data_IF_924870166643
#
_entry.id   IF_924870166643
#
_cell.length_a   1.000
_cell.length_b   1.000
_cell.length_c   1.000
_cell.angle_alpha   90.00
_cell.angle_beta   90.00
_cell.angle_gamma   90.00
#
_symmetry.space_group_name_H-M   'P 1'
#
loop_
_entity.id
_entity.type
_entity.pdbx_description
1 polymer ?
#
# COMPACT_ATOMS: atom_id res chain seq x y z
N UNK A 1 -23.72 -36.11 28.16
CA UNK A 1 -23.72 -36.84 26.18
C UNK A 1 -22.51 -35.31 26.04
N UNK A 2 -21.71 -35.80 25.81
CA UNK A 2 -20.19 -35.01 25.18
C UNK A 2 -20.79 -34.04 23.91
N UNK A 3 -20.66 -32.95 23.73
CA UNK A 3 -21.10 -32.18 22.71
C UNK A 3 -20.09 -32.53 21.33
N UNK A 4 -20.45 -32.95 20.54
CA UNK A 4 -19.46 -33.58 19.31
C UNK A 4 -18.80 -32.02 18.68
N UNK A 5 -17.76 -31.77 18.92
CA UNK A 5 -17.22 -31.15 17.70
C UNK A 5 -17.74 -30.86 16.27
N UNK A 6 -18.28 -29.52 16.06
CA UNK A 6 -18.37 -29.03 14.96
C UNK A 6 -17.75 -29.56 13.55
N UNK A 7 -17.85 -29.69 12.52
CA UNK A 7 -17.43 -30.19 11.61
C UNK A 7 -16.64 -29.21 10.79
N UNK A 8 -14.99 -29.29 10.52
CA UNK A 8 -14.04 -28.73 10.12
C UNK A 8 -13.33 -29.15 8.59
N UNK A 9 -13.19 -28.44 8.17
CA UNK A 9 -12.07 -28.58 6.66
C UNK A 9 -10.54 -28.02 7.03
N UNK A 10 -9.92 -29.13 7.16
CA UNK A 10 -8.60 -28.92 7.30
C UNK A 10 -7.31 -29.08 6.16
N UNK A 11 -6.81 -27.67 5.88
CA UNK A 11 -5.92 -27.45 4.52
C UNK A 11 -5.02 -27.51 4.87
N UNK A 12 -4.18 -28.66 4.43
CA UNK A 12 -2.37 -28.65 4.26
C UNK A 12 -2.23 -28.77 3.10
N UNK A 13 -0.81 -27.49 3.34
CA UNK A 13 -0.05 -27.76 2.35
C UNK A 13 1.25 -27.94 1.85
N UNK A 14 2.32 -28.26 0.99
CA UNK A 14 3.71 -28.52 1.23
C UNK A 14 4.62 -27.31 1.19
N UNK A 15 5.31 -27.51 1.93
CA UNK A 15 6.53 -26.37 2.28
C UNK A 15 8.11 -27.36 2.61
N UNK A 16 8.76 -25.93 1.63
CA UNK A 16 10.31 -26.73 1.97
C UNK A 16 10.84 -26.60 3.76
N UNK A 17 11.44 -27.81 3.77
CA UNK A 17 12.61 -27.96 4.91
C UNK A 17 13.59 -26.79 5.48
N UNK A 18 13.83 -26.09 4.01
CA UNK A 18 15.08 -24.86 4.10
C UNK A 18 14.84 -24.27 2.80
N UNK A 19 15.08 -22.75 2.95
CA UNK A 19 14.89 -22.01 1.99
C UNK A 19 16.70 -21.44 1.94
N UNK A 20 17.19 -21.11 0.55
CA UNK A 20 18.24 -20.30 0.10
C UNK A 20 18.21 -19.42 0.18
N UNK A 21 18.78 -18.22 0.34
CA UNK A 21 18.57 -16.82 0.24
C UNK A 21 18.94 -16.75 -1.37
N UNK A 22 17.94 -15.96 -2.28
CA UNK A 22 18.48 -15.35 -3.32
C UNK A 22 18.40 -16.62 -4.71
N UNK A 23 18.33 -17.81 -4.74
CA UNK A 23 18.20 -18.95 -5.42
C UNK A 23 16.44 -19.08 -5.48
N UNK A 24 16.02 -19.73 -6.70
CA UNK A 24 14.87 -20.91 -6.80
C UNK A 24 14.87 -21.80 -5.92
N UNK A 25 13.86 -22.45 -5.40
CA UNK A 25 13.77 -23.14 -4.11
C UNK A 25 13.73 -24.47 -4.67
N UNK A 26 14.24 -25.38 -3.98
CA UNK A 26 14.93 -26.96 -4.16
C UNK A 26 13.57 -27.86 -3.96
N UNK A 27 13.03 -28.02 -5.28
CA UNK A 27 11.78 -29.21 -5.47
C UNK A 27 12.18 -30.36 -5.71
N UNK A 28 13.07 -31.06 -5.17
CA UNK A 28 13.64 -32.54 -4.33
C UNK A 28 12.35 -32.55 -3.64
N UNK A 29 11.90 -33.73 -3.70
CA UNK A 29 10.93 -34.44 -2.46
C UNK A 29 11.29 -34.57 -1.32
N UNK A 30 12.37 -34.98 -1.31
CA UNK A 30 12.74 -35.03 0.77
C UNK A 30 13.08 -33.49 1.06
N UNK A 31 12.99 -32.36 0.90
CA UNK A 31 12.63 -31.16 0.60
C UNK A 31 11.49 -30.60 1.04
N UNK A 32 10.63 -31.32 1.20
CA UNK A 32 9.19 -30.91 0.99
C UNK A 32 8.25 -31.79 1.80
N UNK A 33 7.48 -31.34 2.99
CA UNK A 33 6.57 -31.93 3.68
C UNK A 33 5.11 -30.85 4.43
N UNK A 34 4.19 -31.85 4.16
CA UNK A 34 3.04 -31.25 4.25
C UNK A 34 2.82 -30.59 6.09
N UNK A 35 2.12 -29.40 5.79
CA UNK A 35 1.89 -28.56 6.86
C UNK A 35 0.46 -28.43 6.96
N UNK A 36 0.33 -28.36 8.31
CA UNK A 36 -1.40 -28.17 8.32
C UNK A 36 -1.56 -26.40 8.62
N UNK A 37 -2.17 -25.74 7.46
CA UNK A 37 -2.44 -24.42 6.91
C UNK A 37 -3.25 -23.78 7.67
N UNK A 38 -4.49 -24.04 7.75
CA UNK A 38 -5.96 -23.55 7.73
C UNK A 38 -6.56 -24.57 8.60
N UNK A 39 -7.57 -24.35 9.00
CA UNK A 39 -8.73 -24.64 9.86
C UNK A 39 -9.74 -23.87 9.66
N UNK A 40 -10.75 -24.88 8.98
CA UNK A 40 -12.13 -23.91 8.22
C UNK A 40 -13.13 -24.19 9.02
N UNK A 41 -13.94 -23.94 10.31
CA UNK A 41 -15.16 -24.33 10.57
C UNK A 41 -16.11 -24.46 9.69
N UNK A 42 -17.01 -25.08 9.43
CA UNK A 42 -17.67 -25.52 8.12
C UNK A 42 -18.93 -24.49 8.62
N UNK A 43 -19.44 -23.79 9.65
CA UNK A 43 -20.78 -23.19 10.02
C UNK A 43 -20.34 -21.77 9.82
N UNK A 44 -18.89 -21.66 10.27
CA UNK A 44 -18.06 -20.19 9.68
C UNK A 44 -18.23 -19.52 8.36
N UNK A 45 -17.65 -20.81 7.37
CA UNK A 45 -17.99 -20.84 5.89
C UNK A 45 -19.04 -20.34 5.49
N UNK A 46 -19.70 -21.56 6.19
CA UNK A 46 -21.41 -20.63 5.74
C UNK A 46 -22.37 -19.81 6.27
N UNK A 47 -21.68 -19.00 7.26
CA UNK A 47 -21.82 -17.69 7.58
C UNK A 47 -21.29 -16.24 6.75
N UNK A 48 -20.02 -16.73 6.67
CA UNK A 48 -19.27 -15.73 5.38
C UNK A 48 -19.45 -15.76 4.24
N UNK A 49 -20.24 -16.30 3.74
CA UNK A 49 -20.62 -16.64 2.12
C UNK A 49 -19.86 -15.81 1.20
N UNK A 50 -18.66 -16.22 1.19
CA UNK A 50 -17.40 -15.20 0.42
C UNK A 50 -17.38 -15.90 -1.11
N UNK A 51 -18.55 -17.17 -1.30
CA UNK A 51 -18.37 -17.22 -2.92
C UNK A 51 -19.68 -18.23 -2.94
N UNK A 52 -20.03 -18.08 -3.62
CA UNK A 52 -21.18 -19.90 -4.09
C UNK A 52 -20.74 -20.77 -4.42
N UNK A 53 -19.01 -20.89 -4.70
CA UNK A 53 -18.27 -21.84 -4.93
C UNK A 53 -17.29 -21.63 -3.59
N UNK A 54 -17.83 -22.77 -2.39
CA UNK A 54 -17.14 -22.44 -1.74
C UNK A 54 -15.15 -23.67 -1.35
N UNK A 55 -15.04 -24.17 -2.38
CA UNK A 55 -13.76 -24.94 -2.49
C UNK A 55 -13.27 -24.08 -3.49
N UNK A 56 -13.69 -22.98 -4.51
CA UNK A 56 -12.74 -22.17 -5.28
C UNK A 56 -12.69 -20.81 -4.37
N UNK A 57 -13.04 -20.62 -3.35
CA UNK A 57 -12.45 -19.65 -2.25
C UNK A 57 -11.49 -19.91 -1.79
N UNK A 58 -11.32 -22.03 -0.93
CA UNK A 58 -10.60 -22.27 -0.50
C UNK A 58 -9.27 -22.28 -1.12
N UNK A 59 -9.27 -22.60 -1.95
CA UNK A 59 -8.35 -22.95 -3.56
C UNK A 59 -7.46 -21.58 -3.49
N UNK A 60 -8.23 -20.11 -3.51
CA UNK A 60 -7.86 -18.77 -3.44
C UNK A 60 -7.15 -18.74 -1.95
N UNK A 61 -7.78 -18.88 -1.09
CA UNK A 61 -7.41 -18.32 -0.22
C UNK A 61 -6.19 -19.50 0.74
N UNK A 62 -6.17 -20.60 0.43
CA UNK A 62 -4.39 -21.33 0.60
C UNK A 62 -3.39 -20.72 -0.66
N UNK A 63 -3.67 -20.79 -1.71
CA UNK A 63 -3.16 -20.53 -2.69
C UNK A 63 -2.60 -18.81 -2.25
N UNK A 64 -3.22 -17.73 -2.09
CA UNK A 64 -2.85 -16.59 -1.51
C UNK A 64 -1.63 -16.88 -0.17
N UNK A 65 -2.15 -17.67 0.66
CA UNK A 65 -1.48 -17.47 1.84
C UNK A 65 -0.07 -18.34 1.77
N UNK A 66 0.29 -19.67 1.20
CA UNK A 66 1.21 -20.11 0.43
C UNK A 66 2.00 -19.67 -0.61
N UNK A 67 1.05 -18.39 -1.08
CA UNK A 67 2.11 -17.21 -2.39
C UNK A 67 2.63 -18.67 -3.48
N UNK A 68 1.65 -19.24 -4.21
CA UNK A 68 1.55 -19.85 -5.23
C UNK A 68 0.65 -20.62 -5.24
N UNK A 69 0.11 -20.55 -7.00
CA UNK A 69 -1.13 -21.03 -7.54
C UNK A 69 -1.07 -23.10 -7.82
N UNK A 70 -2.68 -23.54 -7.63
CA UNK A 70 -2.29 -24.70 -7.36
C UNK A 70 -3.72 -25.44 -7.29
N UNK A 71 -3.79 -26.71 -6.77
CA UNK A 71 -5.32 -27.40 -6.71
C UNK A 71 -5.55 -28.20 -5.91
N UNK A 72 -6.64 -28.11 -5.03
CA UNK A 72 -7.18 -28.74 -3.60
C UNK A 72 -7.53 -30.37 -4.48
N UNK A 73 -6.61 -31.02 -3.38
CA UNK A 73 -7.29 -32.63 -3.79
C UNK A 73 -7.61 -33.31 -1.84
N UNK A 74 -8.70 -34.29 -1.90
CA UNK A 74 -8.81 -35.26 -1.20
C UNK A 74 -7.59 -35.92 -0.59
N UNK A 75 -6.60 -35.76 -1.43
CA UNK A 75 -5.03 -37.24 -1.20
C UNK A 75 -4.18 -36.37 -0.98
N UNK A 76 -3.01 -36.44 -0.63
CA UNK A 76 -1.67 -36.11 -0.04
C UNK A 76 -0.96 -36.89 -1.10
N UNK A 77 -1.32 -37.84 -1.89
CA UNK A 77 -0.25 -38.67 -2.48
C UNK A 77 -0.25 -38.44 -4.10
N UNK A 78 -1.70 -38.04 -4.44
CA UNK A 78 -2.01 -38.10 -6.08
C UNK A 78 -3.09 -36.81 -6.25
N UNK A 79 -3.12 -36.28 -7.15
CA UNK A 79 -3.42 -35.14 -7.26
C UNK A 79 -5.10 -35.97 -8.00
N UNK A 80 -5.92 -35.95 -6.99
CA UNK A 80 -7.41 -35.91 -6.97
C UNK A 80 -7.73 -34.81 -7.17
N UNK A 81 -8.03 -33.90 -8.12
CA UNK A 81 -8.76 -32.62 -7.98
C UNK A 81 -10.31 -33.06 -7.01
N UNK A 82 -10.09 -32.07 -6.27
CA UNK A 82 -11.83 -31.70 -6.00
C UNK A 82 -12.62 -31.38 -6.85
N UNK A 83 -13.83 -31.63 -6.66
CA UNK A 83 -14.86 -31.16 -7.49
C UNK A 83 -15.65 -29.71 -6.79
N UNK A 84 -15.08 -28.47 -7.64
CA UNK A 84 -15.00 -26.90 -7.05
C UNK A 84 -16.42 -26.69 -7.26
N UNK A 85 -17.53 -27.25 -8.32
CA UNK A 85 -18.63 -27.10 -8.03
C UNK A 85 -19.27 -27.34 -6.44
N UNK A 86 -19.17 -28.60 -5.69
CA UNK A 86 -19.42 -29.72 -4.45
C UNK A 86 -19.84 -28.86 -3.52
N UNK A 87 -20.73 -28.75 -2.98
CA UNK A 87 -21.42 -28.07 -1.57
C UNK A 87 -20.21 -28.31 -0.61
N UNK A 88 -19.86 -27.86 0.45
CA UNK A 88 -19.00 -27.80 1.83
C UNK A 88 -19.50 -28.96 2.58
N UNK A 89 -18.56 -30.11 2.98
CA UNK A 89 -18.59 -31.76 3.56
C UNK A 89 -19.78 -30.99 4.30
N UNK A 90 -20.55 -32.11 5.03
CA UNK A 90 -21.52 -32.25 6.27
C UNK A 90 -20.14 -33.11 7.35
N UNK A 91 -19.19 -33.39 7.33
CA UNK A 91 -18.16 -33.98 8.43
C UNK A 91 -16.94 -33.44 7.83
N UNK A 92 -16.04 -33.59 9.25
CA UNK A 92 -14.61 -32.53 8.78
C UNK A 92 -14.11 -33.37 8.11
N UNK A 93 -13.23 -32.76 7.29
CA UNK A 93 -12.58 -32.98 6.06
C UNK A 93 -11.16 -32.68 5.91
N UNK A 94 -10.16 -33.45 5.36
CA UNK A 94 -8.55 -32.90 5.04
C UNK A 94 -8.47 -32.64 3.37
N UNK A 95 -8.20 -31.64 3.36
CA UNK A 95 -7.73 -30.87 1.98
C UNK A 95 -6.38 -30.83 2.06
N UNK A 96 -5.89 -30.93 0.37
CA UNK A 96 -4.22 -31.31 0.60
C UNK A 96 -3.97 -29.71 -0.96
N UNK A 97 -3.08 -29.02 -0.74
CA UNK A 97 -2.79 -28.13 -1.73
C UNK A 97 -1.67 -28.64 -2.44
N UNK A 98 -2.07 -28.75 -3.76
CA UNK A 98 -1.09 -29.28 -4.90
C UNK A 98 -1.00 -28.34 -5.94
N UNK A 99 0.71 -27.69 -5.41
CA UNK A 99 1.48 -26.63 -6.32
C UNK A 99 2.50 -27.47 -6.89
N UNK A 100 2.37 -27.12 -8.69
CA UNK A 100 3.34 -27.88 -9.19
C UNK A 100 4.62 -27.40 -8.98
N UNK A 101 5.63 -28.25 -9.50
CA UNK A 101 7.09 -27.82 -9.18
C UNK A 101 7.54 -26.70 -9.58
N UNK A 102 7.19 -25.90 -10.88
CA UNK A 102 6.79 -24.26 -10.94
C UNK A 102 7.05 -23.87 -10.34
N UNK A 103 5.32 -23.45 -9.66
CA UNK A 103 5.27 -22.90 -8.77
C UNK A 103 5.91 -23.31 -7.23
N UNK A 104 5.64 -24.42 -7.03
CA UNK A 104 6.93 -24.64 -5.86
C UNK A 104 8.76 -23.81 -5.66
N UNK A 105 8.79 -23.68 -7.00
CA UNK A 105 10.27 -22.85 -7.17
C UNK A 105 9.95 -21.58 -6.36
N UNK A 106 8.85 -20.76 -7.25
CA UNK A 106 8.26 -19.15 -6.91
C UNK A 106 7.76 -19.10 -5.33
N UNK A 107 7.41 -20.31 -5.08
CA UNK A 107 6.49 -20.23 -3.68
C UNK A 107 6.92 -19.12 -2.52
N UNK A 108 6.11 -18.31 -2.33
CA UNK A 108 6.69 -17.23 -1.19
C UNK A 108 5.76 -17.07 -0.46
N UNK A 109 5.54 -17.27 0.80
CA UNK A 109 4.47 -17.39 1.85
C UNK A 109 4.22 -16.54 2.63
N UNK A 110 2.91 -15.92 2.73
CA UNK A 110 2.33 -14.68 3.36
C UNK A 110 3.29 -14.34 4.84
N UNK A 111 3.97 -13.05 5.38
CA UNK A 111 4.55 -13.18 6.40
C UNK A 111 3.66 -12.64 7.66
N UNK A 112 3.48 -13.85 8.58
CA UNK A 112 2.71 -14.08 9.77
C UNK A 112 2.27 -12.54 10.12
N UNK A 113 3.83 -11.84 10.31
CA UNK A 113 3.51 -10.55 11.09
C UNK A 113 2.94 -9.14 10.41
N UNK A 114 2.96 -9.89 8.49
CA UNK A 114 2.14 -9.06 7.88
C UNK A 114 1.32 -7.35 8.16
N UNK A 115 0.18 -8.28 9.05
CA UNK A 115 -0.98 -7.12 9.69
C UNK A 115 -0.33 -6.58 10.92
N UNK A 116 0.82 -6.64 11.37
CA UNK A 116 1.31 -6.32 12.83
C UNK A 116 2.19 -4.90 12.44
N UNK A 117 1.06 -3.92 12.31
CA UNK A 117 1.86 -2.54 12.30
C UNK A 117 0.74 -1.64 13.04
N UNK A 118 0.95 -1.05 14.32
CA UNK A 118 0.14 -0.20 14.66
C UNK A 118 0.02 1.03 13.59
N UNK A 119 -1.28 1.54 13.93
CA UNK A 119 -1.48 2.56 12.84
C UNK A 119 -0.79 3.73 12.78
N UNK A 120 0.45 4.42 12.69
CA UNK A 120 1.20 4.81 12.71
C UNK A 120 0.24 6.10 12.44
N UNK A 121 -0.37 6.75 12.62
CA UNK A 121 -0.86 8.55 12.47
C UNK A 121 -0.10 8.78 11.03
N UNK A 122 -0.76 9.31 10.10
CA UNK A 122 -0.72 9.92 8.93
C UNK A 122 -0.04 11.23 9.37
N UNK A 123 0.31 11.55 10.59
CA UNK A 123 0.55 13.63 10.58
C UNK A 123 2.02 13.73 11.09
N UNK A 124 3.07 13.07 10.77
CA UNK A 124 4.69 13.35 11.10
C UNK A 124 5.33 13.73 10.15
N UNK A 125 5.39 13.42 8.72
CA UNK A 125 6.05 13.95 8.11
C UNK A 125 5.71 14.23 6.74
N UNK A 126 6.45 14.64 5.90
CA UNK A 126 5.95 15.53 4.79
C UNK A 126 5.30 14.67 3.65
N UNK A 127 6.54 13.40 3.50
CA UNK A 127 6.23 12.43 2.60
C UNK A 127 5.01 11.89 2.66
N UNK A 128 4.35 11.59 3.93
CA UNK A 128 3.23 11.28 4.40
C UNK A 128 1.97 12.35 4.22
N UNK A 129 2.25 13.44 4.12
CA UNK A 129 1.25 14.44 3.97
C UNK A 129 0.96 14.15 2.50
N UNK A 130 1.97 13.72 1.26
CA UNK A 130 2.40 13.58 -0.10
C UNK A 130 1.52 12.41 -0.57
N UNK A 131 1.89 10.92 0.03
CA UNK A 131 0.94 9.80 -0.28
C UNK A 131 -0.03 10.26 0.19
N UNK A 132 -1.03 11.05 1.05
CA UNK A 132 -2.08 10.53 1.41
C UNK A 132 -2.96 11.71 0.48
N UNK A 133 -2.30 12.80 -0.24
CA UNK A 133 -3.56 13.26 -1.00
C UNK A 133 -2.91 12.94 -2.58
N UNK A 134 -1.92 12.43 -2.84
CA UNK A 134 -1.59 11.32 -4.05
C UNK A 134 -3.10 10.71 -4.21
N UNK A 135 -2.71 9.83 -2.94
CA UNK A 135 -4.18 8.49 -2.88
C UNK A 135 -5.47 8.91 -3.17
N UNK A 136 -5.67 10.28 -2.61
CA UNK A 136 -6.61 10.87 -2.31
C UNK A 136 -7.26 11.37 -3.36
N UNK A 137 -6.55 11.87 -4.44
CA UNK A 137 -6.51 12.72 -5.54
C UNK A 137 -7.07 11.40 -6.34
N UNK A 138 -5.89 10.14 -6.72
CA UNK A 138 -5.91 9.34 -7.41
C UNK A 138 -7.60 8.22 -7.31
N UNK A 139 -7.78 8.42 -5.97
CA UNK A 139 -9.34 7.85 -5.22
C UNK A 139 -10.29 9.03 -5.49
N UNK A 140 -10.47 10.33 -6.22
CA UNK A 140 -11.45 11.39 -6.25
C UNK A 140 -11.75 11.60 -5.26
N UNK A 141 -11.10 11.05 -4.43
CA UNK A 141 -10.96 12.30 -3.08
C UNK A 141 -12.75 11.96 -2.04
N UNK A 142 -12.29 10.54 -2.04
CA UNK A 142 -13.90 9.81 -1.58
C UNK A 142 -13.28 8.77 -0.94
N UNK A 143 -14.42 7.47 -0.35
CA UNK A 143 -13.99 6.90 -0.05
C UNK A 143 -13.82 5.41 -1.10
N UNK A 144 -12.78 4.96 -1.44
CA UNK A 144 -13.51 3.56 -2.42
C UNK A 144 -14.19 2.69 -2.41
N UNK A 145 -14.56 2.28 -1.24
CA UNK A 145 -15.88 1.37 -0.57
C UNK A 145 -17.05 2.01 -0.25
N UNK A 146 -17.19 3.78 0.64
CA UNK A 146 -18.74 3.95 1.07
C UNK A 146 -18.52 5.16 0.41
N UNK A 147 -18.07 5.73 -0.52
CA UNK A 147 -18.10 7.10 -1.07
C UNK A 147 -18.46 8.23 0.01
N UNK A 148 -17.95 8.22 1.30
CA UNK A 148 -17.62 8.86 2.65
C UNK A 148 -16.77 9.91 2.30
N UNK A 149 -17.29 11.30 2.19
CA UNK A 149 -16.49 12.53 2.26
C UNK A 149 -14.57 12.25 3.02
N UNK A 150 -13.73 13.10 2.55
CA UNK A 150 -12.47 12.64 2.07
C UNK A 150 -11.81 13.27 4.05
N UNK A 151 -12.99 14.17 4.32
CA UNK A 151 -12.29 14.27 6.09
C UNK A 151 -12.84 13.03 6.84
N UNK A 152 -13.52 12.01 6.48
CA UNK A 152 -13.81 11.04 7.36
C UNK A 152 -13.26 9.63 6.64
N UNK A 153 -12.10 9.73 6.01
CA UNK A 153 -11.17 9.36 5.43
C UNK A 153 -9.75 9.46 5.00
N UNK A 154 -9.14 8.59 5.22
CA UNK A 154 -7.04 7.90 5.63
C UNK A 154 -6.78 7.19 4.24
N UNK A 155 -5.51 7.52 3.56
CA UNK A 155 -4.55 6.77 2.92
C UNK A 155 -4.30 5.60 3.85
N UNK A 156 -4.36 4.48 3.13
CA UNK A 156 -4.01 3.40 3.89
C UNK A 156 -3.11 2.48 3.64
N UNK A 157 -1.85 2.15 3.69
CA UNK A 157 -1.27 1.40 3.01
C UNK A 157 -1.49 -0.66 2.77
N UNK A 158 -1.53 -0.87 1.78
CA UNK A 158 -2.01 -2.28 1.94
C UNK A 158 -0.95 -3.27 2.36
N UNK A 159 0.51 -2.58 1.73
CA UNK A 159 1.50 -3.59 2.69
C UNK A 159 1.82 -2.34 3.56
N UNK A 160 2.14 -2.76 4.87
CA UNK A 160 2.45 -1.78 5.84
C UNK A 160 3.62 -0.47 5.55
N UNK A 161 2.90 0.59 5.72
CA UNK A 161 4.75 1.59 6.06
C UNK A 161 5.77 1.10 7.02
N UNK A 162 5.93 0.51 7.99
CA UNK A 162 7.01 0.25 8.99
C UNK A 162 7.77 -0.96 8.06
N UNK A 163 7.64 -1.66 6.86
CA UNK A 163 7.88 -3.04 6.30
C UNK A 163 8.93 -2.46 5.38
N UNK A 164 8.68 -1.31 5.27
CA UNK A 164 9.83 -0.23 3.85
C UNK A 164 9.66 -0.74 3.00
N UNK A 165 10.63 -0.21 1.82
CA UNK A 165 10.90 0.19 0.45
C UNK A 165 11.59 -1.57 0.00
N UNK A 166 12.68 -2.07 1.03
CA UNK A 166 13.08 -3.12 0.68
C UNK A 166 12.09 -4.38 0.72
N UNK A 167 11.27 -4.38 1.45
CA UNK A 167 9.87 -5.12 2.05
C UNK A 167 9.39 -5.52 0.86
N UNK A 168 8.55 -4.35 0.59
CA UNK A 168 7.32 -4.28 -0.63
C UNK A 168 8.03 -4.57 -1.84
N UNK A 169 9.56 -4.32 -1.85
CA UNK A 169 10.22 -4.28 -3.68
C UNK A 169 10.09 -5.82 -3.70
N UNK A 170 10.86 -6.67 -2.74
CA UNK A 170 11.40 -7.66 -2.36
C UNK A 170 9.76 -8.92 -2.18
N UNK A 171 8.79 -8.80 -1.92
CA UNK A 171 7.60 -9.42 -1.91
C UNK A 171 6.30 -9.23 -2.94
N UNK A 172 6.88 -7.99 -3.74
CA UNK A 172 5.97 -7.99 -5.17
C UNK A 172 6.49 -8.19 -6.32
N UNK A 173 8.43 -8.06 -6.37
CA UNK A 173 9.03 -9.17 -7.03
C UNK A 173 8.67 -10.97 -6.60
N UNK A 174 9.08 -11.40 -5.91
CA UNK A 174 8.52 -12.82 -5.68
C UNK A 174 7.73 -12.99 -5.81
N UNK A 175 6.46 -12.60 -5.76
CA UNK A 175 5.17 -12.44 -6.15
C UNK A 175 4.59 -12.38 -7.48
N UNK A 176 5.20 -11.48 -8.55
CA UNK A 176 5.04 -11.37 -9.73
C UNK A 176 5.08 -12.41 -10.66
N UNK A 177 5.14 -13.70 -10.76
CA UNK A 177 5.69 -14.45 -11.17
C UNK A 177 5.96 -14.54 -12.40
N UNK A 178 6.31 -13.38 -12.19
CA UNK A 178 7.25 -12.68 -13.63
C UNK A 178 5.96 -12.05 -14.92
N UNK A 179 4.95 -12.16 -14.11
CA UNK A 179 4.17 -11.35 -14.77
C UNK A 179 4.49 -10.06 -15.06
N UNK A 180 4.08 -9.27 -16.38
CA UNK A 180 4.72 -7.57 -16.36
C UNK A 180 4.85 -7.00 -15.35
N UNK A 181 6.21 -6.07 -15.58
CA UNK A 181 7.00 -5.42 -15.03
C UNK A 181 6.05 -3.93 -13.76
N UNK A 182 4.66 -3.76 -14.70
CA UNK A 182 3.98 -3.42 -13.73
C UNK A 182 3.64 -3.45 -12.34
N UNK A 183 3.81 -4.73 -11.77
CA UNK A 183 3.19 -5.51 -10.64
C UNK A 183 4.10 -5.47 -9.40
N UNK A 184 5.57 -5.26 -9.69
CA UNK A 184 6.65 -4.48 -8.47
C UNK A 184 6.62 -3.06 -7.98
N UNK A 185 6.14 -3.12 -6.95
CA UNK A 185 6.20 -1.91 -6.45
C UNK A 185 7.34 -1.84 -5.60
N UNK A 186 8.10 -0.93 -5.92
CA UNK A 186 9.65 0.25 -5.28
C UNK A 186 9.47 0.58 -4.08
N UNK A 187 8.63 1.19 -3.72
CA UNK A 187 8.13 2.24 -2.75
C UNK A 187 7.27 1.96 -1.80
N UNK A 188 7.27 2.22 -0.57
CA UNK A 188 6.23 1.32 0.28
C UNK A 188 5.69 2.83 0.45
N UNK A 189 5.60 3.84 -0.01
CA UNK A 189 4.61 5.34 -0.21
C UNK A 189 4.31 5.40 -1.97
N UNK A 190 4.34 4.77 -2.29
CA UNK A 190 3.78 4.42 -3.64
C UNK A 190 2.36 4.40 -4.04
N UNK A 191 1.85 5.32 -4.45
CA UNK A 191 0.15 5.96 -4.30
C UNK A 191 0.26 4.44 -4.47
N UNK A 192 0.04 3.00 -5.54
CA UNK A 192 -0.14 1.77 -5.85
C UNK A 192 -0.36 0.73 -4.39
N UNK A 193 0.17 1.39 -3.57
CA UNK A 193 0.19 0.92 -2.56
C UNK A 193 -0.76 1.26 -0.84
N UNK A 194 -1.25 2.32 -1.50
CA UNK A 194 -2.45 2.87 -1.05
C UNK A 194 -3.61 2.65 -1.35
N UNK A 195 -4.62 2.33 -0.22
CA UNK A 195 -6.28 2.94 -0.76
C UNK A 195 -6.77 3.93 -0.16
N UNK A 196 -7.68 5.16 -0.56
CA UNK A 196 -8.43 6.07 0.27
C UNK A 196 -9.54 5.17 1.15
N UNK A 197 -9.50 4.66 2.01
CA UNK A 197 -10.32 4.32 2.77
C UNK A 197 -11.17 5.01 4.47
N UNK A 198 -12.28 4.59 4.94
CA UNK A 198 -13.15 5.38 6.16
C UNK A 198 -12.30 4.73 7.22
N UNK A 199 -12.08 5.37 8.43
CA UNK A 199 -11.31 4.78 9.95
C UNK A 199 -11.69 3.57 10.25
N UNK A 200 -12.86 3.23 9.82
CA UNK A 200 -13.33 1.65 10.80
C UNK A 200 -12.57 0.90 10.14
N UNK A 201 -12.56 1.13 8.32
CA UNK A 201 -12.47 0.17 6.98
C UNK A 201 -10.62 0.03 7.56
N UNK A 202 -10.05 1.19 7.18
CA UNK A 202 -8.25 1.44 7.70
C UNK A 202 -8.57 0.21 8.77
N UNK A 203 -8.48 0.62 10.21
CA UNK A 203 -8.58 -0.14 11.55
C UNK A 203 -8.65 -1.58 11.14
N UNK A 204 -9.26 -1.79 10.45
CA UNK A 204 -9.84 -3.47 9.99
C UNK A 204 -9.04 -4.33 8.79
N UNK A 205 -8.68 -3.42 8.00
CA UNK A 205 -7.83 -4.02 6.83
C UNK A 205 -6.83 -4.99 7.02
N UNK A 206 -6.77 -6.07 6.18
CA UNK A 206 -5.81 -7.35 6.69
C UNK A 206 -5.70 -7.86 7.73
N UNK A 207 -6.85 -7.77 8.76
CA UNK A 207 -7.74 -8.10 9.97
C UNK A 207 -8.87 -9.40 9.86
N UNK A 208 -9.47 -7.88 9.63
CA UNK A 208 -10.84 -8.37 9.90
C UNK A 208 -11.69 -8.04 8.39
N UNK A 209 -11.09 -7.37 7.79
CA UNK A 209 -11.53 -7.12 6.73
C UNK A 209 -10.86 -7.06 5.37
N UNK A 210 -10.82 -8.07 4.06
CA UNK A 210 -9.72 -7.43 3.01
C UNK A 210 -10.88 -7.36 1.70
N UNK A 211 -9.76 -7.34 0.52
CA UNK A 211 -10.41 -7.44 -0.13
C UNK A 211 -9.90 -8.52 -1.39
N UNK A 212 -11.06 -8.72 -2.28
CA UNK A 212 -10.71 -10.04 -3.29
C UNK A 212 -10.95 -9.19 -4.43
N UNK A 213 -10.12 -9.57 -5.28
CA UNK A 213 -9.85 -9.36 -6.50
C UNK A 213 -10.33 -10.74 -7.44
N UNK A 214 -11.43 -9.96 -8.32
CA UNK A 214 -11.23 -11.70 -9.61
C UNK A 214 -11.44 -10.63 -10.80
N UNK A 215 -11.63 -11.13 -12.45
CA UNK A 215 -11.03 -12.91 -11.75
C UNK A 215 -9.73 -12.98 -11.50
N UNK A 216 -9.50 -13.78 -10.80
CA UNK A 216 -8.25 -14.68 -9.99
C UNK A 216 -7.57 -16.26 -10.56
N UNK A 217 -6.71 -16.81 -10.05
CA UNK A 217 -6.19 -17.83 -10.47
C UNK A 217 -6.89 -19.03 -10.34
N UNK A 218 -8.17 -18.93 -9.26
CA UNK A 218 -9.01 -19.93 -8.68
C UNK A 218 -10.61 -19.01 -9.37
N UNK A 219 -11.02 -18.22 -9.34
CA UNK A 219 -12.42 -17.58 -9.20
C UNK A 219 -12.50 -16.99 -10.45
N UNK A 220 -13.91 -16.78 -10.69
CA UNK A 220 -14.28 -15.90 -11.53
C UNK A 220 -15.04 -14.78 -10.69
N UNK A 221 -15.34 -13.39 -11.59
CA UNK A 221 -16.54 -12.81 -10.52
C UNK A 221 -17.64 -12.88 -10.37
N UNK A 222 -18.18 -13.57 -11.29
CA UNK A 222 -19.62 -14.50 -11.16
C UNK A 222 -19.46 -16.04 -9.86
N UNK A 223 -18.35 -15.93 -9.54
CA UNK A 223 -18.25 -17.06 -8.41
C UNK A 223 -18.86 -16.13 -7.04
N UNK A 224 -18.65 -15.12 -6.97
CA UNK A 224 -19.11 -13.75 -6.26
C UNK A 224 -20.03 -13.17 -6.17
N UNK A 225 -20.39 -12.50 -7.36
CA UNK A 225 -21.57 -11.96 -7.74
C UNK A 225 -22.33 -12.46 -8.96
N UNK A 226 -23.20 -13.33 -8.88
CA UNK A 226 -23.99 -14.00 -9.98
C UNK A 226 -24.51 -13.52 -10.82
N UNK A 227 -24.96 -12.13 -10.71
CA UNK A 227 -25.37 -11.09 -11.98
C UNK A 227 -24.16 -10.42 -12.80
N UNK A 228 -23.13 -10.67 -12.02
CA UNK A 228 -21.62 -9.76 -12.85
C UNK A 228 -21.35 -10.58 -13.94
N UNK A 229 -20.66 -10.20 -14.86
CA UNK A 229 -19.91 -11.25 -16.13
C UNK A 229 -18.85 -11.69 -15.52
N UNK A 230 -18.62 -12.76 -15.99
CA UNK A 230 -17.39 -13.65 -15.16
C UNK A 230 -16.29 -13.05 -15.49
N UNK A 231 -15.65 -12.80 -16.61
CA UNK A 231 -14.77 -11.49 -16.71
C UNK A 231 -14.71 -10.30 -16.54
N UNK A 232 -15.13 -9.52 -15.32
CA UNK A 232 -15.64 -8.46 -15.18
C UNK A 232 -14.49 -8.21 -14.22
N UNK A 233 -13.58 -7.10 -14.28
CA UNK A 233 -12.75 -6.66 -13.23
C UNK A 233 -13.09 -6.33 -11.79
N UNK A 234 -13.27 -6.79 -10.58
CA UNK A 234 -14.04 -6.02 -9.36
C UNK A 234 -12.88 -6.58 -8.07
N UNK A 235 -13.12 -5.25 -7.62
CA UNK A 235 -12.50 -6.17 -6.49
C UNK A 235 -13.70 -5.71 -5.35
N UNK A 236 -13.83 -7.01 -4.63
CA UNK A 236 -15.00 -7.46 -3.59
C UNK A 236 -14.44 -7.22 -1.85
N UNK A 237 -15.59 -6.08 -1.12
CA UNK A 237 -15.06 -5.86 0.09
C UNK A 237 -15.56 -7.42 0.80
N UNK A 238 -14.89 -8.06 2.03
CA UNK A 238 -14.69 -9.98 2.63
C UNK A 238 -15.08 -8.99 4.26
N UNK A 239 -15.72 -8.93 4.69
CA UNK A 239 -15.64 -8.63 6.38
C UNK A 239 -15.85 -10.54 6.83
N UNK A 240 -14.61 -10.17 7.76
CA UNK A 240 -14.53 -11.87 8.27
C UNK A 240 -15.04 -12.16 9.41
N UNK A 241 -15.58 -11.17 10.26
CA UNK A 241 -16.37 -10.83 11.59
C UNK A 241 -17.95 -10.45 11.12
N UNK A 242 -18.81 -11.14 10.67
CA UNK A 242 -19.98 -10.84 10.41
C UNK A 242 -21.05 -10.13 11.26
N UNK A 243 -20.64 -10.24 12.31
CA UNK A 243 -21.03 -9.48 13.80
C UNK A 243 -20.71 -8.28 14.37
N UNK A 244 -20.01 -7.59 12.94
CA UNK A 244 -19.16 -6.78 13.13
C UNK A 244 -19.51 -5.55 12.02
N UNK A 245 -20.57 -5.34 11.03
CA UNK A 245 -20.35 -5.03 10.26
C UNK A 245 -20.23 -3.23 9.61
N UNK A 246 -19.85 -2.66 11.29
CA UNK A 246 -19.68 -1.72 11.77
C UNK A 246 -18.15 -1.72 10.63
N UNK A 247 -17.09 -2.37 10.44
CA UNK A 247 -16.28 -2.46 10.20
C UNK A 247 -16.16 -2.26 8.84
N UNK A 248 -16.87 -1.81 8.38
CA UNK A 248 -17.43 -2.02 6.25
C UNK A 248 -17.49 0.03 6.43
N UNK A 249 -17.93 0.82 7.38
CA UNK A 249 -17.94 2.07 7.52
C UNK A 249 -19.15 2.38 8.27
N UNK A 250 -19.08 2.12 9.60
CA UNK A 250 -20.16 2.65 10.53
C UNK A 250 -21.54 2.52 10.41
N UNK A 251 -22.28 3.24 10.80
CA UNK A 251 -24.03 3.37 10.13
C UNK A 251 -24.27 3.70 9.06
N UNK A 252 -24.96 2.92 8.16
CA UNK A 252 -25.39 2.20 6.92
C UNK A 252 -24.20 1.54 6.19
N UNK A 253 -23.40 1.00 6.86
CA UNK A 253 -22.20 0.49 6.02
C UNK A 253 -22.16 -0.49 5.28
N UNK A 254 -21.84 -0.95 3.76
CA UNK A 254 -22.39 -1.70 3.05
C UNK A 254 -22.30 -3.10 3.42
N UNK A 255 -22.96 -3.85 2.84
CA UNK A 255 -22.71 -5.31 3.36
C UNK A 255 -21.64 -6.17 2.81
N UNK A 256 -21.17 -7.20 3.20
CA UNK A 256 -20.03 -7.72 2.70
C UNK A 256 -20.58 -8.13 1.56
N UNK A 257 -19.37 -8.20 0.58
CA UNK A 257 -19.46 -8.22 -1.04
C UNK A 257 -20.30 -7.39 -1.57
N UNK A 258 -19.77 -6.06 -0.98
CA UNK A 258 -19.92 -4.96 -2.12
C UNK A 258 -18.74 -4.68 -2.51
N UNK A 259 -18.76 -3.90 -3.97
CA UNK A 259 -17.54 -3.60 -4.73
C UNK A 259 -16.82 -2.31 -3.65
N UNK A 260 -15.67 -2.52 -4.42
CA UNK A 260 -15.04 -1.36 -4.18
C UNK A 260 -15.14 -0.17 -5.75
N UNK A 261 -15.37 1.17 -5.65
CA UNK A 261 -14.90 1.75 -6.20
C UNK A 261 -13.27 1.48 -7.49
N UNK A 262 -13.06 0.77 -8.28
CA UNK A 262 -11.66 0.83 -8.75
C UNK A 262 -11.21 2.42 -9.83
N UNK A 263 -10.15 2.73 -10.00
CA UNK A 263 -10.03 3.62 -10.68
C UNK A 263 -9.17 3.07 -11.87
N UNK A 264 -9.51 3.19 -13.23
CA UNK A 264 -8.42 2.79 -14.58
C UNK A 264 -7.19 3.26 -14.71
N UNK A 265 -6.46 4.00 -13.35
CA UNK A 265 -5.34 4.91 -13.49
C UNK A 265 -4.01 3.73 -13.42
N UNK A 266 -3.01 3.70 -14.07
CA UNK A 266 -2.09 3.00 -13.89
C UNK A 266 -1.44 3.02 -12.54
N UNK A 267 -1.67 4.01 -11.67
CA UNK A 267 -1.42 3.75 -10.05
C UNK A 267 -2.08 3.05 -9.27
N UNK A 268 -3.65 2.71 -9.54
CA UNK A 268 -4.33 1.49 -9.09
C UNK A 268 -3.33 0.11 -8.55
N UNK A 269 -3.65 -0.32 -7.09
CA UNK A 269 -2.82 -1.01 -6.57
C UNK A 269 -2.69 -2.53 -7.44
N UNK A 270 -1.71 -2.91 -7.78
CA UNK A 270 -1.76 -4.59 -8.07
C UNK A 270 -2.49 -5.18 -7.52
N UNK A 271 -2.90 -6.33 -8.12
CA UNK A 271 -3.56 -7.61 -7.15
C UNK A 271 -2.71 -8.57 -6.17
N UNK A 272 -1.68 -8.49 -6.17
CA UNK A 272 -0.27 -8.87 -5.46
C UNK A 272 -0.74 -8.09 -4.06
N UNK A 273 -0.84 -7.00 -4.24
CA UNK A 273 -0.75 -6.27 -3.14
C UNK A 273 -2.32 -6.38 -2.27
N UNK A 274 -3.27 -6.61 -2.61
CA UNK A 274 -4.90 -7.16 -2.45
C UNK A 274 -4.78 -8.45 -1.99
N UNK A 275 -3.56 -9.75 -2.78
CA UNK A 275 -3.43 -10.94 -2.39
C UNK A 275 -2.83 -11.21 -0.72
N UNK A 276 -2.07 -9.88 -0.91
CA UNK A 276 -1.25 -10.09 0.33
C UNK A 276 -1.77 -9.67 1.36
N UNK A 277 -2.38 -8.90 1.76
CA UNK A 277 -3.70 -8.27 2.65
C UNK A 277 -4.86 -9.26 3.13
N UNK A 278 -5.21 -10.22 1.98
CA UNK A 278 -6.16 -11.09 1.87
C UNK A 278 -5.84 -12.67 2.67
N UNK A 279 -4.52 -12.77 2.29
CA UNK A 279 -3.72 -13.48 3.04
C UNK A 279 -3.58 -13.46 4.54
N UNK A 280 -3.14 -12.15 4.50
CA UNK A 280 -3.34 -11.41 6.23
C UNK A 280 -4.48 -11.81 6.79
N UNK A 281 -5.39 -11.64 6.35
CA UNK A 281 -7.02 -11.98 6.83
C UNK A 281 -7.48 -13.27 7.42
N UNK A 282 -7.00 -14.00 5.91
CA UNK A 282 -7.21 -15.63 6.34
C UNK A 282 -6.12 -16.14 7.23
N UNK A 283 -4.95 -15.56 7.11
CA UNK A 283 -4.16 -15.94 8.66
C UNK A 283 -4.61 -16.00 9.98
N UNK A 284 -5.36 -15.05 10.22
CA UNK A 284 -5.79 -14.24 11.30
C UNK A 284 -6.88 -15.16 11.47
N UNK A 285 -7.54 -15.16 10.89
CA UNK A 285 -8.99 -15.99 11.13
C UNK A 285 -9.27 -17.82 11.19
N UNK A 286 -7.63 -18.01 10.38
CA UNK A 286 -7.86 -19.78 9.81
C UNK A 286 -6.62 -20.18 10.24
N UNK A 287 -5.43 -19.36 10.20
CA UNK A 287 -4.33 -19.86 10.41
C UNK A 287 -3.95 -21.06 11.23
N UNK A 288 -3.40 -21.72 11.20
CA UNK A 288 -2.64 -22.76 12.28
C UNK A 288 -1.57 -21.91 12.93
N UNK A 289 -1.12 -22.20 14.27
CA UNK A 289 -0.15 -22.05 14.80
C UNK A 289 0.97 -22.41 14.18
N UNK A 290 1.33 -23.88 13.62
CA UNK A 290 2.12 -24.76 13.01
C UNK A 290 2.68 -24.17 11.73
N UNK A 291 1.30 -23.60 10.94
CA UNK A 291 1.64 -22.83 9.81
C UNK A 291 2.77 -21.26 10.15
N UNK A 292 2.57 -20.56 11.14
CA UNK A 292 2.87 -19.32 11.69
C UNK A 292 4.81 -20.14 12.07
N UNK A 293 4.89 -21.01 12.57
CA UNK A 293 5.94 -21.63 13.47
C UNK A 293 6.67 -22.15 11.94
N UNK A 294 6.31 -22.59 11.04
CA UNK A 294 7.14 -23.26 10.45
C UNK A 294 7.55 -22.09 9.29
N UNK A 295 6.10 -20.95 9.09
CA UNK A 295 6.85 -19.92 8.19
C UNK A 295 7.75 -18.67 8.88
N UNK A 296 7.49 -18.54 10.35
CA UNK A 296 9.03 -17.86 10.84
C UNK A 296 9.89 -18.46 10.90
N UNK A 297 10.08 -20.37 10.91
CA UNK A 297 11.41 -20.64 11.07
C UNK A 297 12.09 -20.47 9.73
N UNK A 298 11.38 -21.23 8.27
CA UNK A 298 12.18 -21.21 7.07
C UNK A 298 12.16 -19.75 6.53
N UNK A 299 11.43 -18.74 6.65
CA UNK A 299 11.53 -17.80 6.39
C UNK A 299 11.55 -16.51 6.32
N UNK A 300 11.65 -16.47 7.49
CA UNK A 300 12.60 -14.90 8.17
C UNK A 300 13.47 -14.06 7.74
N UNK A 301 14.24 -14.94 7.70
CA UNK A 301 16.12 -14.26 6.66
C UNK A 301 15.11 -14.22 5.01
N UNK A 302 13.96 -14.48 4.72
CA UNK A 302 13.95 -14.43 3.15
C UNK A 302 12.96 -12.78 3.26
N UNK A 303 11.83 -12.56 4.13
CA UNK A 303 11.16 -11.37 4.48
C UNK A 303 12.13 -10.02 4.41
N UNK A 304 13.11 -10.44 5.58
CA UNK A 304 14.25 -8.80 5.74
C UNK A 304 15.49 -9.22 5.14
N UNK A 305 15.87 -9.48 3.80
CA UNK A 305 17.02 -9.43 3.57
C UNK A 305 18.10 -8.66 4.27
N UNK A 306 17.50 -7.32 4.65
CA UNK A 306 18.40 -6.15 4.95
C UNK A 306 18.55 -6.83 7.01
N UNK A 307 18.32 -7.48 7.55
CA UNK A 307 17.65 -8.00 9.00
C UNK A 307 16.41 -6.89 9.40
N UNK A 308 16.00 -6.86 10.49
CA UNK A 308 15.03 -6.47 11.11
C UNK A 308 15.99 -4.68 11.15
N UNK A 309 15.53 -3.72 10.62
CA UNK A 309 16.09 -2.17 10.78
C UNK A 309 15.96 -1.53 12.16
N UNK A 310 16.96 -1.70 12.85
CA UNK A 310 16.89 -1.39 14.11
C UNK A 310 16.54 0.03 14.12
N UNK A 311 16.45 0.00 15.33
CA UNK A 311 15.34 2.05 15.54
C UNK A 311 16.21 3.02 15.47
N UNK A 312 17.96 2.58 15.81
CA UNK A 312 18.55 3.61 15.26
C UNK A 312 19.15 3.33 13.75
N UNK A 313 19.16 2.30 13.44
CA UNK A 313 19.19 2.51 11.36
C UNK A 313 17.84 3.24 11.06
N UNK A 314 16.76 2.86 11.54
CA UNK A 314 15.52 3.56 11.05
C UNK A 314 15.42 5.19 10.90
N UNK A 315 15.74 5.25 12.17
CA UNK A 315 15.93 6.97 12.57
C UNK A 315 17.38 7.45 11.48
N UNK A 316 18.34 6.70 11.34
CA UNK A 316 19.45 7.74 10.64
C UNK A 316 18.89 7.32 8.78
N UNK A 317 18.16 6.31 8.68
CA UNK A 317 17.33 6.05 7.33
C UNK A 317 16.51 7.77 6.96
N UNK A 318 15.93 8.30 8.02
CA UNK A 318 14.29 9.11 8.14
C UNK A 318 15.59 9.95 8.46
N UNK A 319 16.46 10.28 8.44
CA UNK A 319 17.40 11.90 8.68
C UNK A 319 17.82 11.64 7.43
N UNK A 320 18.09 10.75 7.04
CA UNK A 320 19.02 10.56 5.12
C UNK A 320 17.75 10.99 4.25
N UNK A 321 16.41 10.60 4.42
CA UNK A 321 15.57 10.52 3.21
C UNK A 321 15.04 12.21 3.56
N UNK A 322 14.97 12.75 5.27
CA UNK A 322 14.21 14.42 5.52
C UNK A 322 15.80 14.94 4.54
N UNK A 323 17.08 14.76 4.45
CA UNK A 323 18.06 15.48 3.97
C UNK A 323 17.93 15.78 2.48
N UNK A 324 17.37 14.39 1.73
CA UNK A 324 17.12 14.13 0.48
C UNK A 324 16.23 14.90 0.01
N UNK A 325 15.09 15.17 0.80
CA UNK A 325 13.49 16.02 0.21
C UNK A 325 14.16 17.46 0.48
N UNK A 326 14.78 17.81 1.42
CA UNK A 326 15.50 19.19 1.64
C UNK A 326 15.94 19.89 0.38
N UNK A 327 17.20 18.85 0.00
CA UNK A 327 17.57 19.19 -0.87
C UNK A 327 16.99 19.15 -2.40
N UNK A 328 16.30 18.10 -2.76
CA UNK A 328 15.13 18.44 -3.77
C UNK A 328 14.10 19.33 -3.78
N UNK A 329 13.76 20.02 -2.63
CA UNK A 329 12.97 21.04 -2.49
C UNK A 329 13.57 22.60 -2.81
N UNK A 330 14.95 22.22 -2.24
CA UNK A 330 16.00 23.60 -2.80
C UNK A 330 16.37 23.38 -3.81
N UNK A 331 16.75 22.57 -4.62
CA UNK A 331 16.58 22.78 -5.77
C UNK A 331 15.33 22.78 -6.97
N UNK A 332 14.32 22.35 -6.60
CA UNK A 332 13.07 22.66 -7.36
C UNK A 332 12.53 24.24 -6.74
N UNK A 333 13.13 25.07 -5.62
CA UNK A 333 12.17 26.62 -5.20
C UNK A 333 13.67 27.13 -6.11
N UNK A 334 15.30 26.57 -6.35
CA UNK A 334 15.99 27.49 -6.80
C UNK A 334 15.39 27.05 -8.67
N UNK A 335 14.88 26.42 -8.82
CA UNK A 335 14.59 26.24 -10.44
C UNK A 335 13.41 27.37 -10.44
N UNK A 336 12.29 26.95 -9.46
CA UNK A 336 11.22 28.07 -10.08
C UNK A 336 11.98 29.63 -9.67
N UNK A 337 12.82 29.75 -9.27
CA UNK A 337 13.28 31.13 -8.87
C UNK A 337 13.74 31.57 -10.15
N UNK A 338 14.75 30.62 -10.78
CA UNK A 338 15.46 30.55 -12.27
C UNK A 338 14.55 31.09 -13.06
N UNK A 339 13.39 30.15 -13.49
CA UNK A 339 12.33 30.56 -14.43
C UNK A 339 11.35 31.93 -13.87
N UNK A 340 11.47 32.35 -12.83
CA UNK A 340 10.84 33.67 -12.22
C UNK A 340 11.81 34.95 -12.94
N UNK A 341 13.28 34.70 -12.48
CA UNK A 341 14.56 35.37 -13.06
C UNK A 341 14.17 35.08 -14.79
N UNK A 342 14.50 34.52 -15.06
CA UNK A 342 14.47 34.62 -16.48
C UNK A 342 12.59 35.02 -16.95
N UNK A 343 11.08 34.81 -16.95
CA UNK A 343 10.68 35.42 -16.84
C UNK A 343 10.44 37.35 -17.02
N UNK A 344 11.25 37.77 -15.54
CA UNK A 344 11.55 39.16 -15.55
C UNK A 344 12.34 39.53 -16.41
N UNK A 345 13.47 38.54 -17.01
CA UNK A 345 14.56 39.64 -17.94
C UNK A 345 13.65 39.96 -19.12
N UNK A 346 12.94 39.28 -19.80
CA UNK A 346 12.44 39.84 -20.88
C UNK A 346 12.11 40.97 -20.17
N UNK A 347 12.23 42.16 -20.99
CA UNK A 347 12.42 43.59 -21.04
C UNK A 347 10.73 43.63 -20.91
N UNK A 348 9.99 44.00 -20.49
CA UNK A 348 8.61 44.59 -20.50
C UNK A 348 8.58 45.47 -21.23
N UNK A 349 7.58 45.72 -22.28
CA UNK A 349 6.91 46.47 -23.38
C UNK A 349 6.81 48.31 -22.50
N UNK A 350 6.79 48.07 -21.17
CA UNK A 350 6.57 49.12 -20.12
C UNK A 350 7.71 49.62 -19.59
N UNK A 351 9.05 49.00 -19.00
CA UNK A 351 10.19 49.16 -19.37
C UNK A 351 11.16 49.83 -20.35
N UNK A 352 10.96 48.89 -21.74
CA UNK A 352 11.44 49.61 -22.79
C UNK A 352 10.53 51.05 -23.37
N UNK A 353 8.85 51.38 -22.77
CA UNK A 353 8.97 52.72 -23.08
C UNK A 353 9.10 53.51 -22.14
N UNK A 354 9.51 53.03 -20.58
CA UNK A 354 10.38 54.30 -19.88
C UNK A 354 11.95 54.87 -20.03
N UNK A 355 12.37 53.78 -20.74
CA UNK A 355 13.52 54.33 -21.21
C UNK A 355 13.73 55.33 -22.79
N UNK A 356 12.33 55.35 -23.33
CA UNK A 356 12.47 56.45 -24.19
C UNK A 356 12.55 58.15 -24.26
N UNK A 357 12.46 58.52 -22.98
CA UNK A 357 12.52 59.94 -22.87
C UNK A 357 14.20 59.98 -22.79
N UNK A 358 14.93 58.96 -22.16
CA UNK A 358 16.33 58.93 -22.05
C UNK A 358 16.90 58.54 -23.04
N UNK A 359 16.76 58.07 -24.39
CA UNK A 359 17.36 57.94 -25.33
C UNK A 359 17.72 59.48 -26.34
N UNK A 360 17.10 60.24 -25.56
CA UNK A 360 18.00 61.73 -26.06
C UNK A 360 18.81 62.67 -25.70
N UNK A 361 19.32 62.17 -24.12
CA UNK A 361 20.01 62.55 -23.47
C UNK A 361 21.19 62.10 -23.24
N UNK A 362 22.32 63.13 -23.44
CA UNK A 362 23.67 63.20 -23.59
C UNK A 362 23.75 61.74 -22.97
N UNK A 363 24.77 61.29 -23.02
CA UNK A 363 26.06 60.08 -22.06
C UNK A 363 26.09 60.71 -20.73
N UNK A 364 26.55 61.65 -20.46
CA UNK A 364 27.37 62.27 -19.51
C UNK A 364 26.33 62.97 -19.08
N UNK A 365 25.20 63.66 -19.32
CA UNK A 365 23.85 64.30 -18.45
C UNK A 365 22.94 63.02 -18.04
N UNK A 366 23.02 62.18 -18.79
CA UNK A 366 22.39 60.65 -18.16
C UNK A 366 22.87 59.87 -16.98
N UNK A 367 24.37 59.98 -17.23
CA UNK A 367 24.97 59.40 -15.93
C UNK A 367 24.82 60.42 -14.44
N UNK A 368 24.98 61.76 -15.27
CA UNK A 368 24.74 62.47 -13.96
C UNK A 368 23.18 62.44 -13.19
N UNK A 369 22.46 62.49 -13.96
CA UNK A 369 20.96 61.98 -13.69
C UNK A 369 20.60 60.84 -12.75
N UNK A 370 21.26 59.86 -13.24
CA UNK A 370 21.15 58.19 -12.72
C UNK A 370 21.89 58.65 -11.69
N UNK A 371 23.12 59.11 -11.34
CA UNK A 371 23.73 59.27 -9.85
C UNK A 371 22.81 60.10 -9.15
N UNK A 372 22.46 61.08 -9.44
CA UNK A 372 21.72 62.22 -8.55
C UNK A 372 20.21 61.16 -7.99
N UNK A 373 19.85 59.94 -8.84
CA UNK A 373 18.72 59.65 -8.57
C UNK A 373 18.96 58.22 -7.53
N UNK A 374 20.29 57.70 -7.94
CA UNK A 374 20.92 56.67 -6.59
C UNK A 374 21.37 57.26 -5.46
N UNK A 375 21.92 58.21 -5.58
CA UNK A 375 22.47 59.46 -3.95
C UNK A 375 21.02 59.76 -3.48
N UNK A 376 20.04 60.03 -4.12
CA UNK A 376 18.63 60.27 -3.65
C UNK A 376 17.55 58.84 -3.05
N UNK A 377 18.19 57.98 -3.64
CA UNK A 377 17.46 56.77 -2.76
C UNK A 377 18.23 55.83 -2.07
N UNK A 378 19.44 56.42 -1.83
CA UNK A 378 20.64 55.94 -0.98
C UNK A 378 20.12 57.17 0.53
N UNK A 379 19.67 58.54 0.00
CA UNK A 379 19.25 59.05 1.05
C UNK A 379 18.14 58.65 1.86
N UNK A 380 17.40 58.26 1.00
CA UNK A 380 15.88 57.65 1.75
C UNK A 380 15.94 56.62 2.07
N UNK A 381 16.83 55.37 2.28
CA UNK A 381 16.72 54.63 2.49
C UNK A 381 18.00 54.63 3.88
N UNK A 382 18.91 55.10 4.16
CA UNK A 382 19.30 55.42 5.58
C UNK A 382 18.44 56.26 6.18
N UNK A 383 17.87 57.20 5.64
CA UNK A 383 16.96 57.82 6.70
C UNK A 383 16.09 56.93 6.89
N UNK A 384 15.25 56.16 6.22
CA UNK A 384 14.33 55.17 6.80
C UNK A 384 14.91 54.02 7.58
N UNK A 385 16.31 53.57 7.85
CA UNK A 385 16.94 53.04 8.36
C UNK A 385 17.24 53.59 10.14
N UNK A 386 17.40 54.84 9.93
CA UNK A 386 17.67 55.26 10.93
C UNK A 386 16.37 55.22 12.07
N UNK A 387 15.13 55.81 11.22
CA UNK A 387 14.11 56.20 11.96
C UNK A 387 13.62 54.43 12.69
N UNK A 388 13.55 53.78 11.80
CA UNK A 388 13.46 52.21 12.55
C UNK A 388 15.11 52.41 13.62
N UNK A 389 16.34 52.72 14.13
CA UNK A 389 16.97 52.09 15.01
C UNK A 389 16.54 53.09 16.07
N UNK A 390 16.03 54.10 15.93
CA UNK A 390 15.53 55.47 16.84
C UNK A 390 14.24 54.69 17.53
N UNK A 391 13.15 54.13 16.83
CA UNK A 391 12.14 53.03 16.97
C UNK A 391 12.45 52.33 18.01
N UNK A 392 13.69 51.57 17.85
CA UNK A 392 13.62 50.17 18.59
C UNK A 392 14.66 50.90 19.65
N UNK A 393 15.37 51.90 19.72
CA UNK A 393 16.00 52.60 21.11
C UNK A 393 15.32 52.92 21.96
N UNK A 394 14.01 53.77 21.72
CA UNK A 394 12.85 54.27 22.15
C UNK A 394 11.59 52.87 23.21
N UNK A 395 12.12 51.84 22.31
CA UNK A 395 11.20 50.67 22.53
C UNK A 395 12.07 49.81 23.86
N UNK A 396 13.41 50.49 23.92
CA UNK A 396 14.24 49.58 24.98
C UNK A 396 14.46 50.48 26.36
N UNK A 397 14.45 51.67 25.86
CA UNK A 397 14.91 52.62 27.40
C UNK A 397 13.25 53.08 28.32
N UNK A 398 12.18 52.16 27.26
CA UNK A 398 10.45 52.46 28.25
C UNK A 398 10.35 50.61 29.25
N UNK A 399 11.45 50.00 29.04
CA UNK A 399 11.15 48.88 30.40
C UNK A 399 12.29 49.13 30.91
#
# INVERSE_FOLDING_TARGET
>A
MAATAPPEIQVYASFPHAVALGADLNVHPSNWHWVHCLTLPVETLNALQFSQRPHKWIRYAIGVVVGAEGDLSSSPDSLNVVDYNAVLPSESAALYYHASDEERRRMFPVDPDIGRTNITSSGATTRRAQFREDVAERDGRTCVLTSLEEDLCDAVHLLAHSKGHTYIATYTQRRSHGRTCGDIVQDIDSVQNGLFLNLFTHRALGKDVAFLTTPNFAMNTSDIDPTAPSAEKRCTAHLFQPDRPSLLGGLGAPPSGSPLRISDTPEWPPPILFDAVYAGAVLHHFGTQTLKDEVTVTWKGTFDPGGVMTAADADHKAIMDERSITANRAQNQAHERGARYQARVAPDAFDMLMTLPYIRVPPKELKAMLREVEEKAEATERRRVQEKVDTWMKQITDV
#
